data_IF_439920337412
#
_entry.id   IF_439920337412
#
_cell.length_a   1.000
_cell.length_b   1.000
_cell.length_c   1.000
_cell.angle_alpha   90.00
_cell.angle_beta   90.00
_cell.angle_gamma   90.00
#
_symmetry.space_group_name_H-M   'P 1'
#
loop_
_entity.id
_entity.type
_entity.pdbx_description
1 polymer ?
#
# COMPACT_ATOMS: atom_id res chain seq x y z
N UNK A 1 42.48 -11.57 19.03
CA UNK A 1 42.49 -11.81 17.52
C UNK A 1 40.39 -11.51 17.78
N UNK A 2 39.84 -10.22 17.42
CA UNK A 2 38.26 -9.57 17.65
C UNK A 2 38.01 -10.15 16.67
N UNK A 3 37.06 -10.89 16.54
CA UNK A 3 35.89 -11.23 15.43
C UNK A 3 35.30 -9.83 15.96
N UNK A 4 35.37 -9.52 14.78
CA UNK A 4 33.78 -8.41 14.56
C UNK A 4 33.01 -9.02 13.84
N UNK A 5 31.88 -9.33 15.02
CA UNK A 5 30.73 -10.11 14.01
C UNK A 5 29.83 -8.60 13.49
N UNK A 6 30.08 -9.64 11.69
CA UNK A 6 28.99 -8.54 11.12
C UNK A 6 28.04 -7.79 11.72
N UNK A 7 27.88 -6.45 11.35
CA UNK A 7 26.50 -5.55 11.53
C UNK A 7 25.92 -5.29 9.74
N UNK A 8 25.67 -6.36 9.95
CA UNK A 8 24.84 -6.83 7.93
C UNK A 8 23.27 -5.83 8.36
N UNK A 9 23.59 -4.56 9.27
CA UNK A 9 21.66 -4.57 9.15
C UNK A 9 21.47 -4.37 7.70
N UNK A 10 20.16 -5.21 7.46
CA UNK A 10 19.49 -4.70 6.32
C UNK A 10 18.44 -3.50 6.80
N UNK A 11 19.16 -2.20 5.45
CA UNK A 11 18.61 -0.96 5.27
C UNK A 11 17.26 -1.18 5.60
N UNK A 12 16.38 -1.59 6.20
CA UNK A 12 14.85 -1.97 6.35
C UNK A 12 14.48 -1.88 7.66
N UNK A 13 15.35 -1.82 8.59
CA UNK A 13 14.64 -2.01 9.44
C UNK A 13 14.39 -0.77 10.25
N UNK A 14 14.03 0.19 9.54
CA UNK A 14 13.62 1.71 9.93
C UNK A 14 12.40 2.00 10.29
N UNK A 15 11.55 1.39 9.08
CA UNK A 15 10.05 1.21 8.65
C UNK A 15 9.86 0.07 8.85
N UNK A 16 8.36 0.17 9.51
CA UNK A 16 7.75 -1.93 9.08
C UNK A 16 6.89 -1.17 8.49
N UNK A 17 5.79 -2.10 8.01
CA UNK A 17 4.30 -1.93 7.50
C UNK A 17 3.79 -3.29 7.69
N UNK A 18 2.36 -3.05 8.04
CA UNK A 18 1.41 -4.13 7.91
C UNK A 18 0.30 -3.78 7.63
N UNK A 19 -0.44 -4.50 6.43
CA UNK A 19 0.37 -6.02 5.97
C UNK A 19 1.07 -5.19 5.05
N UNK A 20 2.39 -6.89 4.80
CA UNK A 20 3.64 -6.39 3.98
C UNK A 20 3.03 -6.46 2.21
N UNK A 21 1.81 -7.06 2.31
CA UNK A 21 1.03 -7.18 1.20
C UNK A 21 -0.56 -6.97 0.90
N UNK A 22 -0.80 -6.33 0.18
CA UNK A 22 -2.47 -6.19 0.35
C UNK A 22 -3.36 -7.17 -1.00
N UNK A 23 -3.82 -8.21 -0.62
CA UNK A 23 -5.20 -9.11 -1.36
C UNK A 23 -6.56 -8.69 -0.78
N UNK A 24 -6.56 -8.27 -1.65
CA UNK A 24 -8.86 -8.24 -1.49
C UNK A 24 -9.25 -9.68 -2.21
N UNK A 25 -8.89 -10.14 -2.77
CA UNK A 25 -9.77 -11.54 -2.98
C UNK A 25 -10.85 -11.01 -4.39
N UNK A 26 -11.34 -11.70 -4.45
CA UNK A 26 -12.53 -11.24 -5.66
C UNK A 26 -13.56 -9.62 -4.73
N UNK A 27 -13.47 -8.89 -5.91
CA UNK A 27 -14.16 -7.79 -5.80
C UNK A 27 -15.56 -7.58 -6.56
N UNK A 28 -16.68 -7.44 -6.09
CA UNK A 28 -18.06 -7.57 -7.13
C UNK A 28 -18.08 -6.58 -7.00
N UNK A 29 -18.18 -6.04 -8.54
CA UNK A 29 -18.17 -4.22 -9.55
C UNK A 29 -19.71 -4.51 -9.71
N UNK A 30 -20.76 -5.86 -9.78
CA UNK A 30 -22.28 -5.73 -9.81
C UNK A 30 -22.88 -4.80 -9.09
N UNK A 31 -22.29 -4.48 -7.60
CA UNK A 31 -22.66 -3.60 -6.91
C UNK A 31 -22.18 -2.21 -6.85
N UNK A 32 -23.34 -1.14 -6.72
CA UNK A 32 -22.62 0.26 -6.71
C UNK A 32 -21.26 0.31 -5.69
N UNK A 33 -20.39 1.12 -6.18
CA UNK A 33 -19.26 1.32 -5.41
C UNK A 33 -19.23 2.26 -4.00
N UNK A 34 -18.86 1.53 -3.16
CA UNK A 34 -18.58 2.48 -1.40
C UNK A 34 -18.27 3.25 -1.76
N UNK A 35 -18.60 4.62 -1.10
CA UNK A 35 -17.70 5.78 -1.03
C UNK A 35 -16.23 5.83 -0.51
N UNK A 36 -15.86 5.09 0.33
CA UNK A 36 -14.57 4.80 0.10
C UNK A 36 -13.93 3.32 -0.28
N UNK A 37 -14.63 3.24 -1.79
CA UNK A 37 -14.07 2.16 -2.18
C UNK A 37 -14.09 0.84 -1.61
N UNK A 38 -14.33 -0.29 -2.46
CA UNK A 38 -14.47 -1.66 -2.37
C UNK A 38 -13.09 -2.36 -1.13
N UNK A 39 -13.42 -3.17 -0.32
CA UNK A 39 -12.48 -3.97 0.88
C UNK A 39 -11.68 -2.91 1.32
N UNK A 40 -12.06 -1.85 2.06
CA UNK A 40 -10.91 -0.81 2.45
C UNK A 40 -9.79 -1.58 3.38
N UNK A 41 -8.81 -1.47 3.18
CA UNK A 41 -7.71 -2.42 4.08
C UNK A 41 -7.00 -1.38 5.15
N UNK A 42 -6.51 -1.56 6.47
CA UNK A 42 -5.63 -0.95 7.19
C UNK A 42 -3.95 -0.70 6.88
N UNK A 43 -3.83 0.16 6.27
CA UNK A 43 -1.98 -0.09 6.34
C UNK A 43 -1.78 0.53 6.84
N UNK A 44 -0.98 -0.26 8.19
CA UNK A 44 0.00 0.34 9.12
C UNK A 44 0.98 0.56 8.87
N UNK A 45 1.92 1.77 8.85
CA UNK A 45 3.19 2.02 8.79
C UNK A 45 3.98 2.65 9.96
N UNK A 46 4.60 2.03 10.94
CA UNK A 46 5.48 2.37 11.90
C UNK A 46 6.65 2.56 11.61
N UNK A 47 7.31 3.96 12.77
CA UNK A 47 8.38 4.34 12.12
C UNK A 47 9.50 3.30 13.78
N UNK A 48 10.34 2.41 13.63
CA UNK A 48 11.22 1.83 14.30
C UNK A 48 12.46 2.28 14.71
N UNK A 49 12.89 3.16 14.04
CA UNK A 49 14.20 3.98 13.98
C UNK A 49 13.95 4.81 15.12
N UNK A 50 15.47 5.32 15.31
CA UNK A 50 15.18 6.61 16.63
C UNK A 50 15.50 8.12 16.45
N UNK A 51 14.91 8.16 15.24
CA UNK A 51 14.70 9.24 14.27
C UNK A 51 14.07 9.27 13.79
N UNK A 52 13.27 10.72 13.32
CA UNK A 52 12.03 11.42 12.60
C UNK A 52 12.63 10.40 10.85
N UNK A 53 10.71 10.34 10.45
CA UNK A 53 10.88 9.29 9.23
C UNK A 53 9.99 10.48 8.03
N UNK A 54 10.30 10.87 7.24
CA UNK A 54 9.76 11.35 6.21
C UNK A 54 9.09 10.30 5.33
N UNK A 55 7.73 10.92 4.90
CA UNK A 55 6.94 9.65 3.98
C UNK A 55 6.15 10.47 2.68
N UNK A 56 6.91 9.96 1.71
CA UNK A 56 5.59 10.22 0.67
C UNK A 56 5.30 8.90 -0.41
N UNK A 57 3.72 9.38 -0.52
CA UNK A 57 3.64 7.92 -2.25
C UNK A 57 3.99 8.41 -3.07
N UNK A 58 4.82 7.70 -3.91
CA UNK A 58 5.75 7.97 -5.12
C UNK A 58 4.95 7.92 -6.10
N UNK A 59 4.53 6.33 -5.76
CA UNK A 59 3.57 5.62 -7.03
C UNK A 59 2.06 5.31 -6.08
N UNK A 60 1.12 5.33 -6.59
CA UNK A 60 0.12 5.13 -6.46
C UNK A 60 -0.63 4.64 -8.22
N UNK A 61 -1.76 3.35 -7.81
CA UNK A 61 -2.62 3.14 -9.20
C UNK A 61 -4.23 3.88 -8.89
N UNK A 62 -3.88 5.16 -9.50
CA UNK A 62 -5.51 5.61 -9.44
C UNK A 62 -6.70 5.22 -10.29
N UNK A 63 -6.08 4.44 -11.63
CA UNK A 63 -7.34 3.49 -12.13
C UNK A 63 -8.02 2.61 -11.82
N UNK A 64 -7.16 2.00 -10.65
CA UNK A 64 -7.50 0.73 -9.87
C UNK A 64 -7.94 0.68 -8.42
N UNK A 65 -7.24 1.69 -7.86
CA UNK A 65 -7.26 2.18 -6.14
C UNK A 65 -7.88 3.80 -5.64
N UNK A 66 -8.44 3.53 -4.61
CA UNK A 66 -8.58 4.84 -4.22
C UNK A 66 -8.06 4.91 -2.87
N UNK A 67 -7.43 6.00 -2.05
CA UNK A 67 -7.21 6.36 -0.95
C UNK A 67 -7.55 7.56 -0.39
N UNK A 68 -8.54 6.75 1.21
CA UNK A 68 -8.84 7.72 1.71
C UNK A 68 -8.78 8.81 2.35
N UNK A 69 -9.47 10.20 2.14
CA UNK A 69 -8.69 11.52 2.10
C UNK A 69 -7.63 12.01 1.23
N UNK A 70 -7.78 11.55 0.32
CA UNK A 70 -6.63 11.75 -0.76
C UNK A 70 -7.48 11.84 -2.12
N UNK A 71 -7.05 12.71 -3.04
CA UNK A 71 -8.17 12.58 -4.84
C UNK A 71 -6.54 12.35 -5.59
N UNK A 72 -6.92 12.06 -6.80
CA UNK A 72 -5.76 11.53 -7.80
C UNK A 72 -4.85 12.80 -8.07
N UNK A 73 -5.63 13.79 -8.06
CA UNK A 73 -4.19 15.42 -8.56
C UNK A 73 -3.48 15.55 -7.06
N UNK A 74 -4.00 15.04 -5.79
CA UNK A 74 -2.88 15.58 -4.75
C UNK A 74 -1.16 14.87 -4.93
N UNK A 75 -0.20 15.08 -4.55
CA UNK A 75 1.04 14.41 -4.08
C UNK A 75 0.23 14.20 -2.53
N UNK A 76 0.83 13.02 -2.69
CA UNK A 76 0.32 12.34 -1.39
C UNK A 76 1.65 12.47 -0.04
N UNK A 77 1.56 13.75 0.33
CA UNK A 77 2.71 13.98 1.82
C UNK A 77 1.75 13.58 2.36
N UNK A 78 2.38 12.34 3.35
CA UNK A 78 2.26 11.84 4.39
C UNK A 78 2.72 12.52 6.16
N UNK A 79 1.88 12.23 6.70
CA UNK A 79 3.27 13.11 8.06
C UNK A 79 4.33 12.49 8.41
N UNK A 80 5.29 13.46 8.84
CA UNK A 80 6.47 12.65 9.21
C UNK A 80 6.39 12.20 10.49
N UNK A 81 6.91 10.48 10.38
CA UNK A 81 6.48 9.90 11.66
C UNK A 81 7.78 10.39 12.84
N UNK A 82 7.31 10.77 13.77
CA UNK A 82 8.62 10.41 14.79
C UNK A 82 8.85 9.23 15.40
N UNK A 83 10.11 9.09 15.92
CA UNK A 83 10.47 7.30 16.61
C UNK A 83 9.38 6.98 17.37
N UNK A 84 8.91 5.40 17.03
CA UNK A 84 8.08 4.80 17.81
C UNK A 84 6.44 5.65 17.05
N UNK A 85 6.10 6.06 16.28
CA UNK A 85 5.17 6.06 16.18
C UNK A 85 4.32 5.95 14.59
N UNK A 86 2.83 5.56 14.21
CA UNK A 86 2.82 4.88 13.29
C UNK A 86 1.52 5.79 12.81
N UNK A 87 1.72 5.66 11.37
CA UNK A 87 0.73 5.78 10.50
C UNK A 87 -0.02 5.17 9.91
N UNK A 88 -1.57 5.27 9.44
CA UNK A 88 -1.99 4.39 9.16
C UNK A 88 -3.26 5.29 7.82
N UNK A 89 -2.56 4.53 6.44
CA UNK A 89 -3.28 4.96 5.10
C UNK A 89 -4.23 3.76 5.11
N UNK A 90 -5.67 3.74 4.83
CA UNK A 90 -6.60 3.27 3.59
C UNK A 90 -6.85 3.23 2.18
N UNK A 91 -6.19 2.34 1.83
CA UNK A 91 -6.23 1.98 0.46
C UNK A 91 -7.52 0.99 0.57
N UNK A 92 -7.98 1.04 -0.99
CA UNK A 92 -9.27 -0.07 -1.49
C UNK A 92 -9.27 -0.35 -2.85
N UNK A 93 -9.77 -1.24 -3.44
CA UNK A 93 -10.12 -0.88 -4.63
C UNK A 93 -11.39 -0.38 -5.11
N UNK A 94 -11.18 0.44 -6.16
CA UNK A 94 -11.73 1.60 -6.68
C UNK A 94 -12.37 1.12 -7.74
N UNK A 95 -11.56 0.49 -9.02
CA UNK A 95 -11.75 0.30 -10.37
C UNK A 95 -11.74 -0.64 -10.68
N UNK A 96 -12.00 -1.40 -12.15
CA UNK A 96 -11.57 -2.13 -12.73
C UNK A 96 -11.46 -1.81 -14.52
N UNK A 97 -10.75 -2.44 -15.19
CA UNK A 97 -10.52 -1.93 -17.04
C UNK A 97 -11.32 -3.03 -17.61
N UNK A 98 -12.34 -2.77 -17.73
CA UNK A 98 -13.00 -4.19 -18.94
C UNK A 98 -12.59 -4.14 -19.90
N UNK A 99 -12.24 -3.00 -20.89
CA UNK A 99 -11.32 -2.82 -22.12
C UNK A 99 -10.01 -3.61 -22.02
N UNK A 100 -9.52 -3.86 -20.70
CA UNK A 100 -8.37 -4.30 -21.01
C UNK A 100 -8.30 -5.95 -20.71
N UNK A 101 -9.70 -6.57 -20.46
CA UNK A 101 -9.85 -7.73 -20.33
C UNK A 101 -10.06 -7.88 -18.90
N UNK A 102 -9.69 -7.30 -17.86
CA UNK A 102 -9.64 -7.60 -16.30
C UNK A 102 -10.29 -8.65 -15.63
N UNK A 103 -12.01 -8.49 -16.42
CA UNK A 103 -13.04 -9.40 -16.07
C UNK A 103 -12.76 -10.56 -14.93
N UNK A 104 -12.97 -11.15 -14.31
CA UNK A 104 -12.49 -12.12 -14.07
C UNK A 104 -10.98 -12.50 -14.19
N UNK A 105 -10.08 -11.48 -14.02
CA UNK A 105 -8.49 -11.90 -14.19
C UNK A 105 -7.98 -11.32 -13.00
N UNK A 106 -6.84 -11.92 -12.16
CA UNK A 106 -5.84 -10.93 -11.41
C UNK A 106 -5.32 -9.30 -11.98
N UNK A 107 -6.02 -8.64 -11.21
CA UNK A 107 -4.78 -7.08 -11.54
C UNK A 107 -4.21 -7.25 -10.00
N UNK A 108 -2.89 -6.75 -10.71
CA UNK A 108 -2.10 -6.58 -9.74
C UNK A 108 -1.03 -5.63 -9.53
N UNK A 109 -0.08 -4.41 -8.51
CA UNK A 109 0.30 -3.38 -8.68
C UNK A 109 1.01 -3.70 -7.63
N UNK A 110 1.45 -2.38 -7.02
CA UNK A 110 2.23 -1.69 -5.87
C UNK A 110 1.93 -0.72 -5.83
N UNK A 111 2.35 -0.41 -4.47
CA UNK A 111 2.17 0.94 -3.86
C UNK A 111 2.99 1.41 -3.40
N UNK A 112 4.38 2.61 -4.00
CA UNK A 112 5.40 2.76 -3.29
C UNK A 112 5.61 4.03 -2.82
N UNK A 113 6.53 3.77 -1.04
CA UNK A 113 6.43 5.12 -0.66
C UNK A 113 7.77 5.56 -0.60
N UNK A 114 8.00 6.57 -0.73
CA UNK A 114 9.81 6.94 -0.68
C UNK A 114 10.03 7.48 1.19
N UNK A 115 10.77 6.27 1.78
CA UNK A 115 11.31 6.38 2.60
C UNK A 115 12.35 7.62 3.27
N UNK A 116 12.15 8.67 3.57
CA UNK A 116 13.42 9.69 3.84
C UNK A 116 13.63 9.85 5.67
N UNK A 117 14.88 9.47 5.62
CA UNK A 117 15.73 9.70 7.06
C UNK A 117 16.88 10.13 6.59
N UNK A 118 16.96 11.06 8.17
CA UNK A 118 18.72 11.21 7.86
C UNK A 118 19.79 11.37 7.13
N UNK A 119 19.99 10.07 7.58
CA UNK A 119 21.11 9.35 6.81
C UNK A 119 20.96 8.36 5.59
N UNK A 120 19.56 8.34 5.14
CA UNK A 120 19.30 6.63 4.76
C UNK A 120 17.65 7.40 3.81
N UNK A 121 17.80 6.90 2.64
CA UNK A 121 16.76 6.86 1.89
C UNK A 121 16.52 5.87 0.76
N UNK A 122 15.44 5.14 1.01
CA UNK A 122 15.00 4.03 0.03
C UNK A 122 13.38 3.90 -0.61
N UNK A 123 12.88 3.12 -1.36
CA UNK A 123 11.58 3.16 -1.71
C UNK A 123 10.97 1.51 -0.54
N UNK A 124 9.79 2.00 -0.44
CA UNK A 124 9.34 0.82 -0.06
C UNK A 124 8.10 0.14 -0.40
N UNK A 125 8.53 -0.49 -1.14
CA UNK A 125 7.29 -1.68 -2.07
C UNK A 125 6.13 -2.62 -1.41
N UNK A 126 5.20 -2.37 -1.79
CA UNK A 126 3.91 -2.91 -0.92
C UNK A 126 3.15 -3.57 -2.53
N UNK A 127 2.70 -4.84 -2.44
CA UNK A 127 2.56 -5.22 -3.21
C UNK A 127 1.06 -5.35 -3.00
N UNK A 128 -0.07 -4.92 -4.27
CA UNK A 128 -1.46 -5.43 -3.80
C UNK A 128 -2.11 -6.53 -5.40
N UNK A 129 -3.20 -6.79 -4.97
CA UNK A 129 -3.78 -7.72 -5.82
C UNK A 129 -5.56 -7.88 -5.79
N UNK A 130 -5.92 -7.80 -6.54
CA UNK A 130 -7.50 -8.51 -6.67
C UNK A 130 -8.08 -9.02 -7.37
N UNK A 131 -9.47 -9.66 -8.05
CA UNK A 131 -9.91 -10.38 -9.32
C UNK A 131 -11.10 -9.38 -9.07
N UNK A 132 -11.54 -9.00 -10.04
CA UNK A 132 -13.09 -7.93 -10.20
C UNK A 132 -13.96 -9.38 -10.90
N UNK A 133 -15.23 -9.28 -10.06
CA UNK A 133 -15.84 -9.84 -10.33
C UNK A 133 -17.22 -9.36 -11.00
N UNK A 134 -18.35 -9.96 -11.85
CA UNK A 134 -19.51 -8.73 -11.85
C UNK A 134 -21.27 -10.11 -11.46
N UNK A 135 -20.76 -11.14 -10.49
CA UNK A 135 -21.54 -11.65 -9.85
C UNK A 135 -20.92 -12.68 -9.03
N UNK A 136 -21.45 -12.98 -7.27
CA UNK A 136 -20.78 -13.94 -6.82
C UNK A 136 -21.25 -15.52 -7.25
N UNK A 137 -21.89 -15.52 -8.10
CA UNK A 137 -22.39 -16.69 -8.93
C UNK A 137 -21.73 -17.14 -9.96
N UNK A 138 -21.33 -18.48 -10.04
CA UNK A 138 -21.90 -20.13 -9.38
C UNK A 138 -20.56 -20.70 -9.03
N UNK A 139 -20.92 -20.67 -7.62
CA UNK A 139 -19.69 -21.94 -7.46
C UNK A 139 -21.01 -23.13 -6.47
N UNK A 140 -21.90 -23.68 -7.52
CA UNK A 140 -22.54 -25.00 -6.90
C UNK A 140 -22.02 -26.36 -6.83
#
# INVERSE_FOLDING_TARGET
MIWLSLACSSSNDLISVSPSEITWGEINFAEAKPEEGYNPTMLSILNESTQDVSLSVINFDWEHLCLQGYSQSSLIELPTLSENSSFVLQPSVCNYLPENGERDTEVSGSIELSVNAKRQSFILEIPWQFVPVLDFQDSG
#
